data_IF_518612439395
#
_entry.id   IF_518612439395
#
_cell.length_a   1.000
_cell.length_b   1.000
_cell.length_c   1.000
_cell.angle_alpha   90.00
_cell.angle_beta   90.00
_cell.angle_gamma   90.00
#
_symmetry.space_group_name_H-M   'P 1'
#
loop_
_entity.id
_entity.type
_entity.pdbx_description
1 polymer ?
#
# COMPACT_ATOMS: atom_id res chain seq x y z
N UNK A 1 -19.62 21.58 42.50
CA UNK A 1 -19.59 22.16 40.91
C UNK A 1 -18.68 22.67 40.93
N UNK A 2 -17.60 22.54 40.04
CA UNK A 2 -18.02 22.48 38.16
C UNK A 2 -16.84 21.47 37.91
N UNK A 3 -17.81 20.61 36.73
CA UNK A 3 -16.59 20.39 35.95
C UNK A 3 -16.79 21.05 34.61
N UNK A 4 -15.67 20.81 33.76
CA UNK A 4 -15.49 20.70 32.26
C UNK A 4 -14.62 20.52 31.86
N UNK A 5 -14.13 19.58 32.13
CA UNK A 5 -12.63 19.07 31.14
C UNK A 5 -13.53 18.54 29.83
N UNK A 6 -13.53 19.83 28.46
CA UNK A 6 -13.55 19.78 27.24
C UNK A 6 -12.20 18.86 26.88
N UNK A 7 -12.35 17.47 26.78
CA UNK A 7 -11.20 16.83 26.36
C UNK A 7 -11.75 17.13 24.78
N UNK A 8 -11.35 17.94 24.11
CA UNK A 8 -10.72 18.14 21.98
C UNK A 8 -10.13 16.39 21.97
N UNK A 9 -11.26 15.74 21.50
CA UNK A 9 -10.58 14.65 20.99
C UNK A 9 -10.39 15.08 19.29
N UNK A 10 -9.14 15.93 19.18
CA UNK A 10 -8.66 16.15 17.89
C UNK A 10 -8.40 14.57 17.13
N UNK A 11 -9.13 13.79 16.40
CA UNK A 11 -8.87 12.86 15.88
C UNK A 11 -7.65 13.56 14.33
N UNK A 12 -6.46 13.29 14.41
CA UNK A 12 -5.27 13.82 13.99
C UNK A 12 -6.05 12.83 12.39
N UNK A 13 -6.31 13.51 11.57
CA UNK A 13 -5.75 13.01 10.05
C UNK A 13 -4.52 12.92 10.08
N UNK A 14 -4.11 11.99 9.83
CA UNK A 14 -2.71 11.41 9.34
C UNK A 14 -2.71 11.43 7.74
N UNK A 15 -3.18 12.93 7.22
CA UNK A 15 -2.54 12.43 6.26
C UNK A 15 -1.40 11.83 5.71
N UNK A 16 -1.12 10.89 4.84
CA UNK A 16 0.42 10.36 4.60
C UNK A 16 1.45 11.10 4.59
N UNK A 17 2.23 11.50 5.15
CA UNK A 17 3.03 12.88 4.67
C UNK A 17 4.04 12.05 3.50
N UNK A 18 3.75 11.25 3.00
CA UNK A 18 4.61 10.45 2.53
C UNK A 18 4.21 9.64 1.35
N UNK A 19 4.15 9.90 0.07
CA UNK A 19 3.21 9.00 -0.97
C UNK A 19 4.42 8.43 -1.77
N UNK A 20 4.57 7.48 -2.51
CA UNK A 20 5.87 6.47 -3.56
C UNK A 20 5.20 6.22 -4.29
N UNK A 21 5.17 6.52 -5.74
CA UNK A 21 4.65 5.82 -6.77
C UNK A 21 6.12 5.11 -7.47
N UNK A 22 5.97 3.98 -7.54
CA UNK A 22 6.48 3.23 -8.23
C UNK A 22 5.88 2.46 -10.13
N UNK A 23 6.83 3.17 -10.65
CA UNK A 23 6.63 3.18 -12.52
C UNK A 23 6.81 1.55 -13.38
N UNK A 24 6.38 0.83 -13.41
CA UNK A 24 6.52 -0.46 -13.69
C UNK A 24 6.44 -1.46 -12.39
N UNK A 25 5.40 -2.38 -13.13
CA UNK A 25 5.24 -3.48 -12.57
C UNK A 25 5.56 -5.02 -12.40
N UNK A 26 6.20 -5.40 -11.59
CA UNK A 26 7.18 -6.59 -12.23
C UNK A 26 8.08 -7.51 -11.42
N UNK A 27 8.65 -8.24 -11.27
CA UNK A 27 9.56 -8.49 -9.68
C UNK A 27 10.43 -8.11 -8.74
N UNK A 28 10.92 -6.72 -9.72
CA UNK A 28 11.64 -5.97 -8.37
C UNK A 28 10.74 -5.05 -8.12
N UNK A 29 9.77 -4.45 -8.71
CA UNK A 29 9.39 -3.02 -8.55
C UNK A 29 8.11 -3.97 -7.11
N UNK A 30 7.20 -4.77 -7.59
CA UNK A 30 6.24 -5.64 -6.66
C UNK A 30 6.69 -6.09 -5.52
N UNK A 31 7.66 -6.51 -5.22
CA UNK A 31 7.99 -7.24 -4.29
C UNK A 31 9.00 -6.27 -3.04
N UNK A 32 9.64 -5.34 -3.86
CA UNK A 32 10.10 -3.97 -3.49
C UNK A 32 9.20 -3.57 -2.20
N UNK A 33 8.08 -2.61 -2.90
CA UNK A 33 7.17 -1.88 -2.78
C UNK A 33 6.12 -2.55 -2.20
N UNK A 34 6.04 -3.98 -2.13
CA UNK A 34 5.26 -4.90 -0.75
C UNK A 34 6.06 -4.07 0.52
N UNK A 35 7.34 -4.69 0.46
CA UNK A 35 8.70 -4.84 1.71
C UNK A 35 8.20 -3.56 2.17
N UNK A 36 8.56 -2.52 1.49
CA UNK A 36 8.27 -1.22 1.79
C UNK A 36 7.13 -0.97 2.36
N UNK A 37 5.80 -1.27 2.09
CA UNK A 37 4.95 -0.87 2.39
C UNK A 37 4.07 -1.82 3.90
N UNK A 38 5.27 -3.02 3.65
CA UNK A 38 4.89 -3.84 5.06
C UNK A 38 5.61 -3.36 6.39
N UNK A 39 6.71 -2.42 6.09
CA UNK A 39 7.85 -2.02 7.15
C UNK A 39 7.18 -0.79 7.55
N UNK A 40 6.88 0.67 6.39
CA UNK A 40 6.44 1.85 6.52
C UNK A 40 4.39 1.88 5.97
N UNK A 41 3.80 1.25 7.64
CA UNK A 41 2.58 1.73 7.87
C UNK A 41 1.63 2.93 6.98
N UNK A 42 2.55 3.88 7.49
CA UNK A 42 2.63 5.10 7.31
C UNK A 42 2.73 5.84 6.05
N UNK A 43 3.43 4.78 5.03
CA UNK A 43 3.16 5.45 3.49
C UNK A 43 2.50 4.72 2.85
N UNK A 44 1.85 5.58 1.73
CA UNK A 44 1.32 5.30 0.58
C UNK A 44 1.94 5.01 -0.25
N UNK A 45 1.78 3.88 -0.68
CA UNK A 45 2.68 3.07 -2.06
C UNK A 45 1.74 2.32 -3.03
N UNK A 46 2.07 3.17 -4.14
CA UNK A 46 1.09 3.37 -5.51
C UNK A 46 2.15 2.64 -6.77
N UNK A 47 1.96 0.84 -7.05
CA UNK A 47 2.63 0.53 -7.91
C UNK A 47 1.68 0.56 -9.68
N UNK A 48 2.23 1.73 -10.71
CA UNK A 48 1.61 1.52 -11.78
C UNK A 48 2.26 1.34 -12.93
N UNK A 49 1.47 0.44 -13.81
CA UNK A 49 2.06 -0.09 -14.98
C UNK A 49 0.87 0.03 -16.16
N UNK A 50 1.41 0.42 -17.32
CA UNK A 50 0.43 -0.08 -18.83
C UNK A 50 -0.14 -1.08 -18.95
N UNK A 51 -0.01 -2.13 -18.63
CA UNK A 51 -0.18 -3.60 -18.70
C UNK A 51 -1.39 -3.40 -17.63
N UNK A 52 -2.55 -3.66 -17.73
CA UNK A 52 -3.89 -3.82 -17.35
C UNK A 52 -3.96 -5.53 -16.83
N UNK A 53 -3.38 -6.17 -17.47
CA UNK A 53 -3.31 -7.72 -17.42
C UNK A 53 -2.45 -8.03 -16.12
N UNK A 54 -1.02 -7.00 -16.22
CA UNK A 54 -0.06 -7.44 -15.11
C UNK A 54 -0.74 -6.33 -13.49
N UNK A 55 -1.52 -5.80 -13.44
CA UNK A 55 -2.27 -5.13 -12.80
C UNK A 55 -2.79 -5.76 -12.39
N UNK A 56 -3.79 -6.31 -12.87
CA UNK A 56 -4.72 -7.37 -12.54
C UNK A 56 -4.35 -8.41 -11.65
N UNK A 57 -3.04 -9.37 -12.37
CA UNK A 57 -2.43 -10.20 -11.51
C UNK A 57 -2.20 -9.59 -9.93
N UNK A 58 -1.44 -8.57 -9.87
CA UNK A 58 -0.91 -8.53 -8.78
C UNK A 58 -2.27 -7.53 -7.53
N UNK A 59 -3.28 -7.17 -8.18
CA UNK A 59 -4.61 -7.44 -7.59
C UNK A 59 -5.44 -8.33 -6.84
N UNK A 60 -5.04 -9.63 -7.57
CA UNK A 60 -5.42 -11.01 -7.50
C UNK A 60 -5.29 -11.22 -6.20
N UNK A 61 -5.58 -12.54 -5.91
CA UNK A 61 -5.34 -13.70 -5.25
C UNK A 61 -4.11 -14.71 -5.40
N UNK A 62 -3.66 -14.72 -6.38
CA UNK A 62 -2.29 -15.52 -7.31
C UNK A 62 -1.55 -14.41 -7.78
N UNK A 63 -0.14 -13.87 -7.48
CA UNK A 63 0.44 -12.99 -7.35
C UNK A 63 1.17 -13.51 -9.14
N UNK A 64 1.85 -12.77 -9.92
CA UNK A 64 2.23 -13.03 -10.87
C UNK A 64 3.52 -13.53 -11.03
N UNK A 65 4.58 -13.69 -9.81
CA UNK A 65 5.37 -14.11 -9.58
C UNK A 65 5.46 -15.09 -8.25
N UNK A 66 6.40 -16.12 -7.72
CA UNK A 66 6.54 -16.46 -6.80
C UNK A 66 7.89 -15.66 -5.80
N UNK A 67 8.02 -15.46 -4.22
CA UNK A 67 8.80 -15.76 -3.78
C UNK A 67 8.00 -16.20 -1.78
N UNK A 68 8.74 -16.64 -1.60
CA UNK A 68 8.31 -17.36 0.07
C UNK A 68 7.95 -16.60 1.00
N UNK A 69 6.46 -16.10 1.06
CA UNK A 69 6.16 -15.54 2.25
C UNK A 69 5.44 -13.99 1.64
N UNK A 70 5.95 -13.53 0.15
CA UNK A 70 5.76 -12.50 -0.47
C UNK A 70 3.71 -12.42 -0.44
N UNK A 71 2.83 -13.49 -1.16
CA UNK A 71 1.75 -13.95 -1.00
C UNK A 71 1.38 -13.10 0.30
N UNK A 72 1.68 -13.87 1.43
CA UNK A 72 1.08 -13.22 3.29
C UNK A 72 1.28 -11.49 2.75
N UNK A 73 2.33 -11.37 2.86
CA UNK A 73 2.61 -10.02 2.94
C UNK A 73 1.79 -8.88 1.98
N UNK A 74 1.79 -9.51 0.66
CA UNK A 74 1.33 -8.46 -0.02
C UNK A 74 -0.69 -8.60 0.65
N UNK A 75 -0.99 -9.78 0.89
CA UNK A 75 -2.60 -9.70 1.22
C UNK A 75 -2.85 -9.03 2.69
N UNK A 76 -1.98 -8.85 3.48
CA UNK A 76 -1.66 -7.92 4.03
C UNK A 76 -2.47 -6.60 4.42
N UNK A 77 -1.86 -6.21 3.30
CA UNK A 77 -1.07 -4.33 2.83
C UNK A 77 -1.92 -4.09 1.98
N UNK A 78 -2.46 -4.62 0.57
CA UNK A 78 -2.94 -4.19 -0.31
C UNK A 78 -4.27 -3.48 0.29
N UNK A 79 -4.34 -2.46 -0.78
CA UNK A 79 -5.58 -1.62 -0.45
C UNK A 79 -5.81 -1.44 0.50
N UNK A 80 -4.57 -1.38 1.47
CA UNK A 80 -4.64 -0.61 2.86
C UNK A 80 -3.09 0.68 2.70
N UNK A 81 -2.30 0.47 2.56
CA UNK A 81 -1.29 1.31 2.11
C UNK A 81 -0.53 0.56 0.91
N UNK A 82 -0.28 -0.52 0.29
CA UNK A 82 -0.01 -1.06 -1.64
C UNK A 82 -1.64 -0.61 -2.23
N UNK A 83 -1.29 -0.17 -3.18
CA UNK A 83 -1.81 -0.12 -4.59
C UNK A 83 -1.52 -0.21 -5.74
N UNK A 84 -2.65 -0.75 -6.79
CA UNK A 84 -2.16 -1.05 -8.02
C UNK A 84 -2.76 -0.03 -8.73
N UNK A 85 -2.25 0.64 -9.85
CA UNK A 85 -2.85 1.26 -10.72
C UNK A 85 -2.80 1.16 -12.38
N UNK A 86 -3.37 1.42 -13.98
CA UNK A 86 -3.04 1.70 -14.61
C UNK A 86 -2.93 2.92 -15.34
N UNK A 87 -3.54 3.80 -13.70
CA UNK A 87 -3.54 5.19 -14.13
C UNK A 87 -1.99 5.89 -14.20
N UNK A 88 -0.98 6.22 -14.69
CA UNK A 88 0.19 6.24 -14.87
C UNK A 88 0.52 7.84 -14.81
#
# INVERSE_FOLDING_TARGET
STKDVTTDSISQSTNPALRICCIGVGYVSGSTCAIIASKCPDILITVVDVSAERIAAWKSDALPIFEPGLDEIVRKIRNRNLFFSTDT
#
